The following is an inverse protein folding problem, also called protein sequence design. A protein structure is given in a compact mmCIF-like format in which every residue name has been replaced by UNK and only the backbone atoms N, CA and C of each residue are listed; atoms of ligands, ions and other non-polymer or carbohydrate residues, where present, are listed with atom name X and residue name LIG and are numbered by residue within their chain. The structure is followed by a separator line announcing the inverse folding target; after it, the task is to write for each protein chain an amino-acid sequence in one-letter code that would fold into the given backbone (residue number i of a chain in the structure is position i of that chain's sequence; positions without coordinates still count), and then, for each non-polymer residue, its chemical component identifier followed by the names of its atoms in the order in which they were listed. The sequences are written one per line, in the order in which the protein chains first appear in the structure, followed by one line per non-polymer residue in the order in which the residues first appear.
data_IF_735191884062
#
_entry.id   IF_735191884062
#
_cell.length_a   1.000
_cell.length_b   1.000
_cell.length_c   1.000
_cell.angle_alpha   90.00
_cell.angle_beta   90.00
_cell.angle_gamma   90.00
#
_symmetry.space_group_name_H-M   'P 1'
#
loop_
_entity.id
_entity.type
_entity.pdbx_description
1 polymer ?
#
# COMPACT_ATOMS: atom_id res chain seq x y z
N UNK A 1 -4.90 72.59 23.89
CA UNK A 1 -4.64 72.37 22.24
C UNK A 1 -3.20 71.68 22.14
N UNK A 2 -2.21 71.87 22.64
CA UNK A 2 -0.79 71.00 22.44
C UNK A 2 -0.86 69.27 22.27
N UNK A 3 -2.03 68.78 23.23
CA UNK A 3 -1.86 67.28 23.77
C UNK A 3 -2.34 66.51 22.61
N UNK A 4 -3.65 67.69 22.27
CA UNK A 4 -4.44 66.90 20.84
C UNK A 4 -3.71 67.02 19.68
N UNK A 5 -2.89 67.59 19.13
CA UNK A 5 -2.35 67.70 18.07
C UNK A 5 -0.63 66.81 18.41
N UNK A 6 0.13 66.49 19.70
CA UNK A 6 0.69 65.19 19.32
C UNK A 6 0.06 63.88 20.12
N UNK A 7 -0.86 63.76 20.04
CA UNK A 7 -2.21 62.83 19.94
C UNK A 7 -2.16 62.38 18.55
N UNK A 8 -2.79 63.32 18.08
CA UNK A 8 -2.50 62.98 16.67
C UNK A 8 -1.32 62.86 15.62
N UNK A 9 -0.54 63.25 15.71
CA UNK A 9 0.86 63.08 15.51
C UNK A 9 0.95 61.32 15.55
N UNK A 10 1.08 61.11 16.61
CA UNK A 10 1.57 59.40 16.76
C UNK A 10 0.18 58.69 16.74
N UNK A 11 -1.05 59.04 16.50
CA UNK A 11 -1.87 57.85 15.76
C UNK A 11 -1.41 57.87 14.32
N UNK A 12 -1.32 59.08 13.49
CA UNK A 12 -0.72 59.11 12.06
C UNK A 12 0.56 58.32 11.98
N UNK A 13 1.38 58.65 12.97
CA UNK A 13 2.78 57.10 13.05
C UNK A 13 2.72 56.04 12.85
N UNK A 14 1.44 55.90 13.56
CA UNK A 14 1.04 54.53 13.94
C UNK A 14 0.09 54.02 12.78
N UNK A 15 -0.34 54.83 11.89
CA UNK A 15 -1.20 54.25 10.83
C UNK A 15 -0.30 53.81 9.64
N UNK A 16 0.46 54.85 9.57
CA UNK A 16 1.76 54.63 8.41
C UNK A 16 3.10 53.22 8.76
N UNK A 17 3.13 52.98 9.86
CA UNK A 17 3.56 51.67 10.03
C UNK A 17 2.59 50.48 10.08
N UNK A 18 1.55 50.68 10.56
CA UNK A 18 0.29 49.30 10.11
C UNK A 18 0.47 49.15 9.23
N UNK A 19 0.05 50.74 8.33
CA UNK A 19 0.10 50.45 6.26
C UNK A 19 1.39 49.40 5.76
N UNK A 20 2.42 50.04 6.18
CA UNK A 20 3.80 49.60 6.24
C UNK A 20 4.06 48.09 6.28
N UNK A 21 3.38 47.47 7.43
CA UNK A 21 3.30 46.03 8.13
C UNK A 21 2.58 45.15 7.21
N UNK A 22 0.98 45.94 6.95
CA UNK A 22 0.38 44.94 6.45
C UNK A 22 0.77 44.80 4.75
N UNK A 23 1.66 45.96 4.10
CA UNK A 23 2.02 45.82 2.71
C UNK A 23 2.85 44.31 2.96
N UNK A 24 4.06 44.68 3.87
CA UNK A 24 5.12 43.14 4.26
C UNK A 24 4.45 41.56 4.55
N UNK A 25 3.49 42.11 5.05
CA UNK A 25 2.65 40.83 5.02
C UNK A 25 2.16 40.45 3.77
N UNK A 26 1.24 41.20 3.12
CA UNK A 26 0.51 40.49 1.86
C UNK A 26 2.06 40.02 0.83
N UNK A 27 3.11 41.30 0.85
CA UNK A 27 3.76 39.96 0.04
C UNK A 27 4.72 39.19 0.21
N UNK A 28 4.82 38.48 1.97
CA UNK A 28 4.62 37.69 2.50
C UNK A 28 3.93 36.18 1.84
N UNK A 29 2.82 36.36 2.00
CA UNK A 29 1.63 35.63 1.69
C UNK A 29 1.69 35.52 -0.13
N UNK A 30 1.84 36.32 -0.78
CA UNK A 30 2.07 36.04 -2.25
C UNK A 30 3.63 35.39 -1.89
N UNK A 31 4.45 35.51 -1.74
CA UNK A 31 5.39 34.73 -2.17
C UNK A 31 5.45 33.05 -1.64
N UNK A 32 4.74 32.96 -0.24
CA UNK A 32 4.75 31.86 0.26
C UNK A 32 3.64 30.85 -0.69
N UNK A 33 2.65 31.36 -1.31
CA UNK A 33 1.53 31.43 -2.21
C UNK A 33 2.26 30.10 -3.47
N UNK A 34 3.02 31.69 -3.95
CA UNK A 34 3.83 31.01 -5.04
C UNK A 34 4.99 29.38 -5.15
N UNK A 35 5.41 29.72 -3.62
CA UNK A 35 6.11 28.56 -3.71
C UNK A 35 5.56 27.04 -3.31
N UNK A 36 3.99 27.41 -2.49
CA UNK A 36 3.58 26.44 -2.32
C UNK A 36 2.74 25.41 -3.71
N UNK A 37 2.42 26.82 -4.31
CA UNK A 37 1.81 26.11 -5.74
C UNK A 37 3.22 25.13 -6.39
N UNK A 38 4.64 25.78 -6.70
CA UNK A 38 5.57 25.14 -6.88
C UNK A 38 5.75 23.94 -6.73
N UNK A 39 5.34 23.37 -5.02
CA UNK A 39 5.53 22.06 -4.70
C UNK A 39 4.99 21.40 -4.92
N UNK A 40 3.36 21.95 -5.51
CA UNK A 40 2.57 21.06 -5.46
C UNK A 40 2.47 20.08 -6.85
N UNK A 41 3.14 20.93 -7.71
CA UNK A 41 3.55 20.95 -9.58
C UNK A 41 4.43 19.76 -9.22
N UNK A 42 5.40 19.87 -8.06
CA UNK A 42 6.95 18.93 -8.24
C UNK A 42 6.45 17.24 -7.99
N UNK A 43 5.55 17.80 -6.74
CA UNK A 43 4.61 16.69 -6.26
C UNK A 43 3.97 15.91 -7.16
N UNK A 44 3.03 16.68 -7.66
CA UNK A 44 2.33 15.60 -9.00
C UNK A 44 3.30 15.23 -9.73
N UNK A 45 4.38 15.82 -10.08
CA UNK A 45 5.13 15.25 -11.28
C UNK A 45 5.86 13.89 -10.46
N UNK A 46 6.39 14.12 -9.35
CA UNK A 46 6.71 12.78 -8.84
C UNK A 46 6.22 11.57 -8.96
N UNK A 47 4.44 11.68 -8.43
CA UNK A 47 3.50 10.87 -8.40
C UNK A 47 3.46 10.38 -9.63
N UNK A 48 3.09 10.57 -10.73
CA UNK A 48 2.83 10.44 -12.17
C UNK A 48 4.27 9.84 -12.74
N UNK A 49 5.13 9.99 -12.21
CA UNK A 49 6.99 9.30 -12.73
C UNK A 49 6.79 7.86 -11.89
N UNK A 50 6.23 7.83 -10.76
CA UNK A 50 5.68 6.70 -9.52
C UNK A 50 5.02 5.62 -10.17
N UNK A 51 3.88 6.29 -10.73
CA UNK A 51 2.48 5.35 -11.50
C UNK A 51 3.28 4.70 -12.82
N UNK A 52 4.03 5.57 -13.34
CA UNK A 52 4.88 5.48 -14.67
C UNK A 52 5.73 3.90 -14.32
N UNK A 53 6.72 4.14 -13.57
CA UNK A 53 7.57 2.69 -13.05
C UNK A 53 6.68 2.05 -12.73
N UNK A 54 5.95 2.20 -11.98
CA UNK A 54 4.93 1.10 -11.64
C UNK A 54 4.58 0.09 -12.40
N UNK A 55 3.78 0.45 -13.35
CA UNK A 55 3.58 -0.27 -14.54
C UNK A 55 4.62 -0.93 -15.16
N UNK A 56 5.49 -0.05 -15.79
CA UNK A 56 6.57 -0.77 -16.05
C UNK A 56 6.93 -1.99 -15.71
N UNK A 57 7.30 -1.90 -14.22
CA UNK A 57 7.60 -3.10 -13.65
C UNK A 57 6.57 -3.94 -13.76
N UNK A 58 6.00 -3.80 -13.54
CA UNK A 58 4.48 -4.70 -13.44
C UNK A 58 4.35 -5.79 -15.45
N UNK A 59 4.12 -4.74 -16.32
CA UNK A 59 4.16 -5.42 -17.62
C UNK A 59 5.90 -6.15 -17.74
N UNK A 60 6.98 -5.30 -17.34
CA UNK A 60 8.17 -6.23 -17.15
C UNK A 60 7.98 -7.67 -16.41
N UNK A 61 7.88 -8.15 -15.12
CA UNK A 61 7.38 -9.03 -14.26
C UNK A 61 6.22 -9.65 -15.13
N UNK A 62 4.98 -9.49 -15.70
CA UNK A 62 3.91 -10.20 -17.05
C UNK A 62 4.47 -11.09 -17.66
N UNK A 63 5.77 -10.04 -18.12
CA UNK A 63 6.29 -10.41 -19.52
C UNK A 63 7.29 -11.42 -19.30
N UNK A 64 7.66 -11.36 -18.14
CA UNK A 64 9.10 -12.28 -18.02
C UNK A 64 8.25 -13.74 -17.18
N UNK A 65 7.23 -13.40 -16.85
CA UNK A 65 6.15 -14.80 -16.48
C UNK A 65 5.60 -15.24 -17.49
N UNK A 66 5.23 -14.66 -18.66
CA UNK A 66 4.74 -15.76 -19.90
C UNK A 66 5.82 -16.17 -20.90
N UNK A 67 6.89 -15.28 -20.66
CA UNK A 67 8.19 -15.72 -21.98
C UNK A 67 8.54 -16.85 -21.07
N UNK A 68 8.65 -16.88 -19.71
CA UNK A 68 9.41 -18.17 -19.26
C UNK A 68 8.56 -19.12 -19.70
N UNK A 69 9.59 -20.03 -20.57
CA UNK A 69 8.63 -21.44 -20.98
C UNK A 69 9.10 -22.32 -19.39
N UNK A 70 8.19 -22.41 -18.60
CA UNK A 70 8.01 -23.00 -17.50
C UNK A 70 8.17 -24.45 -18.70
N UNK A 71 9.26 -24.80 -18.40
CA UNK A 71 9.57 -26.26 -19.48
C UNK A 71 8.58 -27.03 -19.38
N UNK A 72 7.81 -27.22 -20.00
CA UNK A 72 6.65 -28.33 -20.50
C UNK A 72 7.20 -29.77 -19.99
N UNK A 73 7.41 -30.01 -18.70
CA UNK A 73 7.41 -31.57 -18.63
C UNK A 73 6.04 -31.68 -18.92
N UNK A 74 5.83 -32.56 -19.79
CA UNK A 74 4.76 -33.24 -20.18
C UNK A 74 3.83 -33.94 -19.72
N UNK A 75 4.11 -34.33 -18.33
CA UNK A 75 2.92 -34.54 -17.76
C UNK A 75 1.97 -33.39 -17.08
N UNK A 76 1.02 -34.11 -17.45
CA UNK A 76 -0.15 -33.25 -16.51
C UNK A 76 -0.37 -34.25 -15.36
N UNK A 77 0.10 -33.56 -14.45
CA UNK A 77 0.15 -34.49 -12.58
C UNK A 77 -0.97 -33.19 -12.61
N UNK A 78 -1.68 -33.91 -12.29
CA UNK A 78 -3.18 -33.10 -11.54
C UNK A 78 -2.87 -32.53 -10.41
N UNK A 79 -2.65 -30.81 -10.11
CA UNK A 79 -2.34 -31.01 -8.65
C UNK A 79 -3.69 -30.48 -8.03
N UNK A 80 -3.79 -31.01 -6.95
CA UNK A 80 -5.31 -31.04 -6.06
C UNK A 80 -5.21 -29.31 -5.48
N UNK A 81 -5.93 -28.70 -5.77
CA UNK A 81 -5.89 -27.33 -5.27
C UNK A 81 -7.30 -26.80 -4.15
N UNK A 82 -6.64 -27.04 -3.26
CA UNK A 82 -7.71 -26.53 -1.88
C UNK A 82 -7.98 -24.97 -1.98
N UNK A 83 -9.32 -24.87 -2.50
CA UNK A 83 -9.93 -23.29 -2.18
C UNK A 83 -10.75 -22.99 -0.71
N UNK A 84 -10.43 -22.45 -0.20
CA UNK A 84 -11.86 -21.73 1.01
C UNK A 84 -11.64 -20.68 1.49
N UNK A 85 -12.93 -20.23 2.36
CA UNK A 85 -13.51 -18.26 2.57
C UNK A 85 -13.05 -18.76 4.17
N UNK A 86 -11.84 -18.47 4.80
CA UNK A 86 -11.68 -18.89 6.20
C UNK A 86 -12.91 -18.05 6.87
N UNK A 87 -12.90 -16.41 6.53
CA UNK A 87 -13.99 -15.59 7.17
C UNK A 87 -13.18 -15.07 8.69
N UNK A 88 -11.97 -14.96 9.00
CA UNK A 88 -11.24 -14.58 9.55
C UNK A 88 -9.64 -15.82 10.49
N UNK A 89 -8.59 -15.66 9.79
CA UNK A 89 -7.88 -16.77 10.32
C UNK A 89 -7.54 -16.86 11.76
N UNK A 90 -7.22 -15.45 12.62
CA UNK A 90 -7.71 -15.67 13.98
C UNK A 90 -8.32 -16.68 14.69
N UNK A 91 -9.85 -16.44 14.27
CA UNK A 91 -10.63 -17.48 14.54
C UNK A 91 -10.37 -18.85 14.28
N UNK A 92 -10.33 -19.36 13.44
CA UNK A 92 -10.58 -20.61 12.41
C UNK A 92 -9.16 -21.12 12.08
N UNK A 93 -7.75 -20.87 12.25
CA UNK A 93 -6.68 -20.90 12.19
C UNK A 93 -6.71 -22.97 12.42
N UNK A 94 -6.76 -23.37 13.85
CA UNK A 94 -6.96 -24.58 13.97
C UNK A 94 -7.97 -25.73 12.51
N UNK A 95 -9.22 -24.94 12.79
CA UNK A 95 -10.46 -25.66 11.55
C UNK A 95 -9.63 -25.80 10.45
N UNK A 96 -8.55 -24.62 9.44
CA UNK A 96 -8.02 -24.65 8.24
C UNK A 96 -6.98 -25.07 8.70
N UNK A 97 -5.88 -25.75 9.54
CA UNK A 97 -4.84 -26.78 9.59
C UNK A 97 -5.41 -27.83 9.33
N UNK A 98 -6.52 -27.96 10.05
CA UNK A 98 -7.34 -29.60 9.91
C UNK A 98 -7.54 -29.81 8.79
N UNK A 99 -8.15 -29.28 7.88
CA UNK A 99 -8.36 -28.93 6.39
C UNK A 99 -7.58 -29.19 5.82
N UNK A 100 -6.28 -28.70 5.76
CA UNK A 100 -5.15 -28.89 4.85
C UNK A 100 -4.37 -30.06 5.06
N UNK A 101 -4.39 -30.75 6.45
CA UNK A 101 -4.34 -31.86 6.50
C UNK A 101 -4.73 -33.02 5.88
N UNK A 102 -6.34 -33.08 6.13
CA UNK A 102 -6.97 -33.75 5.84
C UNK A 102 -6.83 -33.81 4.33
N UNK A 103 -7.06 -32.67 3.59
CA UNK A 103 -7.49 -32.81 1.77
C UNK A 103 -6.11 -32.77 1.27
N UNK A 104 -4.76 -33.16 2.05
CA UNK A 104 -3.63 -33.60 1.15
C UNK A 104 -3.05 -32.61 -0.33
N UNK A 105 -3.76 -31.51 -0.23
CA UNK A 105 -3.53 -30.76 -1.25
C UNK A 105 -2.30 -29.64 -0.84
N UNK A 106 -1.29 -29.77 -2.06
CA UNK A 106 0.14 -29.48 -2.18
C UNK A 106 -0.30 -27.79 -2.49
N UNK A 107 -0.96 -27.36 -2.59
CA UNK A 107 -1.42 -25.94 -2.88
C UNK A 107 -3.07 -25.17 -2.19
N UNK A 108 -2.86 -24.71 -1.25
CA UNK A 108 -4.66 -24.01 -0.40
C UNK A 108 -4.13 -22.40 -1.11
N UNK A 109 -5.48 -21.95 -1.34
CA UNK A 109 -5.18 -20.84 -1.79
C UNK A 109 -7.01 -20.21 -0.57
N UNK A 110 -6.33 -19.70 0.13
CA UNK A 110 -7.83 -19.04 1.50
C UNK A 110 -8.29 -17.23 1.41
N UNK A 111 -8.96 -17.02 0.78
CA UNK A 111 -9.69 -15.65 1.19
C UNK A 111 -10.07 -15.39 2.76
N UNK A 112 -10.37 -13.93 2.17
CA UNK A 112 -11.47 -13.73 3.56
C UNK A 112 -10.26 -14.00 4.93
N UNK A 113 -8.98 -13.74 5.09
CA UNK A 113 -7.88 -14.49 5.86
C UNK A 113 -8.14 -13.36 6.52
N UNK A 114 -8.01 -12.18 6.66
CA UNK A 114 -8.48 -10.47 7.72
C UNK A 114 -6.57 -10.67 7.95
N UNK A 115 -6.34 -9.58 8.99
CA UNK A 115 -4.98 -9.33 9.22
C UNK A 115 -4.62 -9.85 9.86
N UNK A 116 -4.30 -11.17 10.66
CA UNK A 116 -3.97 -12.13 11.54
C UNK A 116 -3.94 -13.04 10.97
N UNK A 117 -3.54 -13.09 9.48
CA UNK A 117 -2.92 -13.92 8.32
C UNK A 117 -1.33 -15.00 9.47
N UNK A 118 -0.85 -14.11 10.52
CA UNK A 118 0.43 -14.69 10.59
C UNK A 118 0.48 -15.12 12.01
N UNK A 119 -0.68 -15.45 12.59
CA UNK A 119 -0.93 -16.15 13.94
C UNK A 119 -0.62 -17.08 14.04
N UNK A 120 -0.45 -17.77 12.71
CA UNK A 120 -0.49 -19.06 12.48
C UNK A 120 0.27 -19.73 11.62
N UNK A 121 1.52 -20.16 11.63
CA UNK A 121 1.89 -20.74 10.00
C UNK A 121 1.98 -22.19 9.84
N UNK A 122 1.63 -22.85 8.86
CA UNK A 122 1.34 -23.79 8.01
C UNK A 122 2.77 -24.46 7.67
N UNK A 123 2.41 -25.51 8.90
CA UNK A 123 4.30 -26.45 8.77
C UNK A 123 4.10 -27.15 7.29
N UNK A 124 5.84 -27.06 7.14
CA UNK A 124 6.25 -27.33 5.98
C UNK A 124 5.55 -26.44 4.53
N UNK A 125 4.48 -25.80 4.58
CA UNK A 125 4.62 -24.82 3.53
C UNK A 125 4.86 -23.56 3.59
N UNK A 126 5.13 -22.99 2.09
CA UNK A 126 5.60 -21.42 1.78
C UNK A 126 4.07 -20.69 1.25
N UNK A 127 4.05 -19.86 2.36
CA UNK A 127 2.81 -18.69 2.34
C UNK A 127 3.19 -17.73 2.22
N UNK A 128 2.20 -17.10 1.18
CA UNK A 128 2.35 -16.02 0.23
C UNK A 128 0.74 -14.97 0.99
N UNK A 129 1.04 -13.78 1.21
CA UNK A 129 -0.24 -12.68 1.45
C UNK A 129 -0.47 -11.58 1.47
N UNK A 130 -1.82 -11.23 0.03
CA UNK A 130 -2.08 -10.26 -0.24
C UNK A 130 -2.74 -9.75 1.05
N UNK A 131 -2.49 -8.19 1.27
CA UNK A 131 -3.67 -7.43 2.39
C UNK A 131 -4.65 -7.27 1.45
N UNK A 132 -6.12 -7.14 2.08
CA UNK A 132 -6.87 -6.84 1.40
C UNK A 132 -7.55 -5.54 1.84
N UNK A 133 -8.33 -4.88 1.05
CA UNK A 133 -8.92 -3.39 1.47
C UNK A 133 -10.00 -3.15 2.62
N UNK A 134 -9.94 -4.45 3.18
CA UNK A 134 -11.22 -4.38 4.72
C UNK A 134 -10.11 -5.01 5.18
N UNK A 135 -10.75 -4.70 6.84
CA UNK A 135 -9.83 -5.56 8.39
C UNK A 135 -10.34 -7.39 7.94
N UNK A 136 -11.64 -7.81 7.54
CA UNK A 136 -11.66 -8.89 7.48
C UNK A 136 -11.24 -9.53 5.50
N UNK A 137 -10.28 -8.71 4.97
CA UNK A 137 -10.28 -8.96 3.80
C UNK A 137 -8.89 -9.69 3.48
N UNK A 138 -8.48 -9.80 2.23
CA UNK A 138 -7.15 -10.20 2.45
C UNK A 138 -7.35 -11.96 1.58
N UNK A 139 -5.70 -12.23 0.89
CA UNK A 139 -5.87 -13.28 0.08
C UNK A 139 -4.37 -13.93 0.79
N UNK A 140 -4.40 -15.37 1.11
CA UNK A 140 -3.57 -16.37 1.51
C UNK A 140 -3.42 -17.08 0.44
N UNK A 141 -1.90 -17.55 0.08
CA UNK A 141 -1.55 -18.73 -0.99
C UNK A 141 -0.63 -19.81 0.04
N UNK A 142 -1.05 -20.80 0.17
CA UNK A 142 0.52 -21.66 0.94
C UNK A 142 0.39 -23.07 -0.09
N UNK A 143 1.75 -23.00 -0.01
CA UNK A 143 2.04 -23.72 -1.13
C UNK A 143 3.24 -25.28 -0.48
N UNK A 144 2.79 -26.51 -0.02
CA UNK A 144 3.04 -27.33 -0.01
C UNK A 144 4.80 -27.93 -0.44
N UNK A 145 5.85 -28.36 0.19
CA UNK A 145 6.72 -28.52 -0.69
C UNK A 145 6.67 -30.05 -1.32
N UNK A 146 6.17 -30.35 -2.80
CA UNK A 146 5.74 -31.93 -3.14
C UNK A 146 7.10 -32.48 -2.94
N UNK A 147 7.32 -33.71 -1.51
CA UNK A 147 8.14 -34.95 -1.60
C UNK A 147 8.60 -35.25 -3.09
N UNK A 148 9.07 -35.30 -3.71
CA UNK A 148 9.41 -35.88 -5.31
C UNK A 148 8.59 -37.72 -4.95
N UNK A 149 8.06 -37.58 -5.76
CA UNK A 149 7.13 -39.14 -5.28
C UNK A 149 8.02 -40.39 -5.33
N UNK A 150 8.10 -40.55 -4.17
CA UNK A 150 8.77 -42.11 -3.97
C UNK A 150 8.11 -43.04 -5.52
N UNK A 151 9.18 -43.41 -6.20
CA UNK A 151 8.87 -44.02 -7.21
C UNK A 151 9.20 -45.77 -6.57
N UNK A 152 8.09 -46.21 -6.97
CA UNK A 152 7.58 -48.06 -6.53
C UNK A 152 6.90 -48.26 -7.55
#
# INVERSE_FOLDING_TARGET
MSDLVVTLKALSETMLRTEKSFNDLNNRIEAQHKSTVLHCNSICAIIDTVQIISSWVQDSVLTQWENNPCRLSNQFIPLNVLTYNVQGWGTRALEVMDLIFKVDSPVCVFTEVGELWNSFKVPHFTSFYQKGTNHSGGVMITIGKTSPSNEN
#
